data_IF_611421157422
#
_entry.id   IF_611421157422
#
_cell.length_a   1.000
_cell.length_b   1.000
_cell.length_c   1.000
_cell.angle_alpha   90.00
_cell.angle_beta   90.00
_cell.angle_gamma   90.00
#
_symmetry.space_group_name_H-M   'P 1'
#
loop_
_entity.id
_entity.type
_entity.pdbx_description
1 polymer ?
#
# COMPACT_ATOMS: atom_id res chain seq x y z
N UNK A 1 15.16 6.59 -10.64
CA UNK A 1 15.43 7.63 -9.40
C UNK A 1 13.75 8.13 -8.80
N UNK A 2 12.94 7.43 -8.36
CA UNK A 2 11.87 7.92 -8.31
C UNK A 2 11.96 8.50 -7.49
N UNK A 3 11.84 9.55 -7.49
CA UNK A 3 11.21 10.69 -5.67
C UNK A 3 10.58 11.00 -5.89
N UNK A 4 9.64 9.62 -5.55
CA UNK A 4 7.92 9.70 -4.96
C UNK A 4 7.90 10.20 -3.29
N UNK A 5 7.22 11.36 -3.57
CA UNK A 5 6.68 11.70 -1.83
C UNK A 5 5.51 10.55 -1.64
N UNK A 6 6.12 10.11 -0.92
CA UNK A 6 5.34 9.12 0.29
C UNK A 6 4.32 9.67 1.09
N UNK A 7 2.76 9.02 1.13
CA UNK A 7 1.46 9.37 1.58
C UNK A 7 1.12 9.28 2.56
N UNK A 8 1.56 9.49 3.43
CA UNK A 8 1.23 8.88 5.35
C UNK A 8 -0.28 10.20 5.32
N UNK A 9 -1.23 8.87 6.21
CA UNK A 9 -2.16 8.90 7.28
C UNK A 9 -1.94 8.65 8.52
N UNK A 10 -1.67 9.60 9.69
CA UNK A 10 -1.41 10.04 11.19
C UNK A 10 -2.76 9.71 11.49
N UNK A 11 -2.91 8.69 12.08
CA UNK A 11 -4.23 8.61 13.37
C UNK A 11 -4.28 8.60 14.50
N UNK A 12 -4.83 9.38 15.52
CA UNK A 12 -4.55 9.75 16.88
C UNK A 12 -5.30 10.62 17.61
N UNK A 13 -5.83 10.37 18.49
CA UNK A 13 -6.81 11.31 19.18
C UNK A 13 -6.38 12.48 20.04
N UNK A 14 -5.26 12.61 20.17
CA UNK A 14 -4.66 13.34 20.85
C UNK A 14 -3.84 14.34 19.56
N UNK A 15 -3.97 15.57 19.06
CA UNK A 15 -3.64 17.03 18.20
C UNK A 15 -2.20 17.19 18.80
N UNK A 16 -1.81 17.02 20.00
CA UNK A 16 -0.24 17.14 20.66
C UNK A 16 0.72 15.93 19.45
N UNK A 17 0.05 14.55 20.04
CA UNK A 17 0.49 13.44 19.53
C UNK A 17 0.68 13.47 18.03
N UNK A 18 -0.31 13.55 17.19
CA UNK A 18 0.35 13.72 15.60
C UNK A 18 1.11 14.90 15.15
N UNK A 19 1.14 16.33 16.22
CA UNK A 19 2.18 16.92 16.21
C UNK A 19 3.54 16.47 16.42
N UNK A 20 3.68 15.75 17.37
CA UNK A 20 5.12 14.97 17.86
C UNK A 20 5.69 14.43 16.23
N UNK A 21 4.59 13.26 15.84
CA UNK A 21 4.80 12.62 14.89
C UNK A 21 5.52 13.08 13.16
N UNK A 22 4.28 14.39 13.33
CA UNK A 22 4.83 15.29 12.19
C UNK A 22 6.24 16.12 11.98
N UNK A 23 6.40 16.43 13.26
CA UNK A 23 7.95 16.88 13.48
C UNK A 23 9.06 15.76 13.17
N UNK A 24 8.81 14.37 13.70
CA UNK A 24 9.43 13.56 13.82
C UNK A 24 9.63 12.87 11.87
N UNK A 25 8.50 13.42 11.58
CA UNK A 25 8.88 12.83 10.02
C UNK A 25 9.18 13.96 8.93
N UNK A 26 8.97 15.13 9.55
CA UNK A 26 9.98 16.69 8.63
C UNK A 26 11.49 16.28 9.13
N UNK A 27 11.75 15.72 9.61
CA UNK A 27 13.33 15.54 10.31
C UNK A 27 14.00 14.38 9.01
N UNK A 28 13.12 13.72 8.34
CA UNK A 28 13.13 12.40 7.53
C UNK A 28 14.31 12.91 6.29
N UNK A 29 14.87 12.58 5.29
CA UNK A 29 15.27 12.61 4.23
C UNK A 29 13.96 12.41 2.95
N UNK A 30 13.21 11.95 3.05
CA UNK A 30 12.51 11.83 2.54
C UNK A 30 10.81 12.93 2.52
N UNK A 31 10.41 13.12 1.81
CA UNK A 31 9.31 13.74 1.54
C UNK A 31 8.11 13.27 1.69
N UNK A 32 7.04 13.73 2.56
CA UNK A 32 6.27 13.25 2.94
C UNK A 32 4.77 13.63 2.67
N UNK A 33 4.00 13.84 1.97
CA UNK A 33 2.21 14.32 1.74
C UNK A 33 1.52 13.38 3.47
N UNK A 34 1.24 14.42 4.45
CA UNK A 34 0.56 14.10 5.48
C UNK A 34 -0.85 14.45 5.86
N UNK A 35 -1.42 13.59 5.96
CA UNK A 35 -2.65 13.63 6.26
C UNK A 35 -3.24 13.28 8.02
N UNK A 36 -4.26 13.39 8.62
CA UNK A 36 -4.44 13.75 9.77
C UNK A 36 -6.17 12.91 10.24
N UNK A 37 -5.92 12.15 11.13
CA UNK A 37 -7.56 11.50 11.79
C UNK A 37 -7.10 11.67 12.72
N UNK A 38 -8.87 11.83 13.49
CA UNK A 38 -8.93 12.02 15.11
C UNK A 38 -9.52 10.69 15.64
N UNK A 39 -9.76 9.57 14.65
CA UNK A 39 -9.88 8.54 15.71
C UNK A 39 -9.78 7.39 14.18
N UNK A 40 -10.43 5.97 14.07
CA UNK A 40 -10.32 4.87 13.56
C UNK A 40 -11.37 5.26 12.47
N UNK A 41 -12.56 5.47 12.65
CA UNK A 41 -13.58 5.94 11.84
C UNK A 41 -13.60 6.73 10.84
N UNK A 42 -13.37 8.11 11.34
CA UNK A 42 -12.73 9.27 10.30
C UNK A 42 -11.28 9.06 9.42
N UNK A 43 -10.70 8.27 9.76
CA UNK A 43 -9.01 7.52 8.99
C UNK A 43 -9.84 6.93 8.09
N UNK A 44 -11.24 5.94 8.15
CA UNK A 44 -11.18 4.72 7.30
C UNK A 44 -12.69 5.35 6.23
N UNK A 45 -13.02 6.55 6.47
CA UNK A 45 -14.13 7.69 5.56
C UNK A 45 -13.00 8.12 4.57
N UNK A 46 -11.47 8.74 5.59
CA UNK A 46 -11.02 9.71 4.77
C UNK A 46 -10.09 8.31 3.38
N UNK A 47 -9.66 7.06 4.16
CA UNK A 47 -9.06 5.80 3.33
C UNK A 47 -9.99 5.93 2.09
N UNK A 48 -11.11 5.65 1.89
CA UNK A 48 -12.28 5.65 1.26
C UNK A 48 -12.03 6.83 0.09
N UNK A 49 -12.71 7.68 0.71
CA UNK A 49 -12.82 9.47 0.08
C UNK A 49 -11.48 9.59 -1.09
N UNK A 50 -10.26 8.93 -0.61
CA UNK A 50 -8.75 9.11 -1.33
C UNK A 50 -9.32 8.25 -2.41
N UNK A 51 -9.13 7.10 -2.08
CA UNK A 51 -9.44 6.12 -3.25
C UNK A 51 -10.31 6.53 -4.10
N UNK A 52 -11.35 6.70 -3.85
CA UNK A 52 -12.66 7.31 -4.85
C UNK A 52 -11.70 8.78 -5.53
N UNK A 53 -11.22 8.87 -5.09
CA UNK A 53 -10.51 10.55 -5.61
C UNK A 53 -8.95 9.79 -6.50
N UNK A 54 -8.93 8.58 -6.66
CA UNK A 54 -7.23 8.05 -7.66
C UNK A 54 -6.47 8.29 -6.34
N UNK A 55 -6.40 8.78 -5.27
CA UNK A 55 -4.86 9.02 -4.28
C UNK A 55 -5.26 7.54 -3.75
N UNK A 56 -3.68 7.63 -3.26
CA UNK A 56 -2.87 6.62 -2.71
C UNK A 56 -2.49 6.92 -1.57
N UNK A 57 -3.07 5.85 -0.26
CA UNK A 57 -2.11 5.84 1.24
C UNK A 57 -0.90 5.25 0.93
N UNK A 58 -0.13 5.55 1.74
CA UNK A 58 1.63 4.49 1.57
C UNK A 58 1.34 3.94 2.81
N UNK A 59 1.45 4.47 3.54
CA UNK A 59 1.44 4.37 5.08
C UNK A 59 0.62 5.21 6.14
N UNK A 60 -0.12 4.22 6.84
CA UNK A 60 -0.62 4.22 8.01
C UNK A 60 0.20 4.31 9.03
N UNK A 61 -0.23 5.73 10.22
CA UNK A 61 0.67 5.44 11.46
C UNK A 61 -0.59 5.81 12.16
N UNK A 62 -0.53 5.00 13.01
CA UNK A 62 -2.35 4.79 14.12
C UNK A 62 -1.54 4.84 15.54
N UNK A 63 -2.49 5.23 16.30
CA UNK A 63 -2.36 4.70 17.55
C UNK A 63 -3.13 3.57 18.10
N UNK A 64 -3.50 3.05 19.22
CA UNK A 64 -4.01 1.75 19.35
C UNK A 64 -5.62 1.75 20.23
N UNK A 65 -5.03 2.86 21.27
CA UNK A 65 -6.17 3.41 21.94
C UNK A 65 -6.73 4.33 21.40
N UNK A 66 -8.47 4.81 20.80
CA UNK A 66 -9.18 5.53 20.14
C UNK A 66 -10.30 5.59 20.35
N UNK A 67 -11.38 6.57 20.40
CA UNK A 67 -12.56 6.71 20.27
C UNK A 67 -13.18 6.34 19.39
N UNK A 68 -14.57 5.52 19.56
CA UNK A 68 -15.47 4.78 18.12
C UNK A 68 -14.79 3.72 17.66
N UNK A 69 -13.67 3.57 17.04
CA UNK A 69 -12.93 2.59 16.77
C UNK A 69 -11.19 2.57 16.88
N UNK A 70 -10.78 1.78 17.46
CA UNK A 70 -9.32 1.68 17.56
C UNK A 70 -8.45 1.19 16.51
N UNK A 71 -7.48 1.60 16.71
CA UNK A 71 -6.33 1.44 15.97
C UNK A 71 -6.32 0.16 15.38
N UNK A 72 -6.34 -1.26 15.80
CA UNK A 72 -6.61 -2.26 15.16
C UNK A 72 -8.08 -2.59 14.48
N UNK A 73 -8.61 -2.06 15.08
CA UNK A 73 -10.23 -2.34 14.63
C UNK A 73 -10.08 -1.42 13.19
N UNK A 74 -9.48 -0.38 12.84
CA UNK A 74 -9.16 0.40 11.83
C UNK A 74 -8.53 -0.47 10.95
N UNK A 75 -7.33 -0.95 11.49
CA UNK A 75 -6.30 -1.91 10.32
C UNK A 75 -7.25 -2.94 10.24
N UNK A 76 -8.13 -3.54 10.55
CA UNK A 76 -8.65 -4.66 10.43
C UNK A 76 -9.94 -4.23 9.04
N UNK A 77 -10.47 -3.11 9.38
CA UNK A 77 -11.58 -2.70 8.18
C UNK A 77 -11.03 -2.31 6.94
N UNK A 78 -9.49 -1.66 7.14
CA UNK A 78 -8.72 -1.23 5.81
C UNK A 78 -8.67 -2.62 5.49
N UNK A 79 -8.04 -3.67 5.89
CA UNK A 79 -7.86 -4.87 5.19
C UNK A 79 -8.90 -5.54 4.25
N UNK A 80 -9.90 -5.57 4.86
CA UNK A 80 -11.62 -6.15 4.21
C UNK A 80 -11.78 -5.29 3.46
N UNK A 81 -11.64 -3.70 3.45
CA UNK A 81 -12.05 -2.80 2.15
C UNK A 81 -10.85 -2.66 0.85
N UNK A 82 -10.12 -3.68 1.18
CA UNK A 82 -8.69 -4.16 0.19
C UNK A 82 -7.71 -2.72 0.38
N UNK A 83 -7.43 -2.45 1.08
CA UNK A 83 -6.38 -1.03 1.00
C UNK A 83 -5.27 -1.84 1.48
N UNK A 84 -4.13 -1.80 0.83
CA UNK A 84 -2.45 -2.43 0.73
C UNK A 84 -1.53 -1.47 0.94
N UNK A 85 -1.31 -1.39 2.26
CA UNK A 85 -0.98 -0.16 3.40
C UNK A 85 0.40 -0.72 4.03
N UNK A 86 1.25 0.18 4.19
CA UNK A 86 2.53 -0.52 5.66
C UNK A 86 1.53 0.05 6.63
N UNK A 87 1.81 -0.56 7.93
CA UNK A 87 0.96 0.05 8.89
C UNK A 87 1.98 -0.12 9.96
N UNK A 88 2.00 1.54 10.97
CA UNK A 88 2.86 1.46 12.26
C UNK A 88 2.18 1.55 13.27
N UNK A 89 2.13 1.14 14.16
CA UNK A 89 1.41 0.93 15.41
C UNK A 89 1.78 1.36 16.59
N UNK A 90 1.17 2.80 16.76
CA UNK A 90 1.78 3.72 18.49
C UNK A 90 1.18 2.96 19.68
N UNK A 91 1.79 2.54 20.60
CA UNK A 91 1.39 1.98 22.19
C UNK A 91 1.77 2.48 23.19
N UNK A 92 0.74 2.34 24.22
CA UNK A 92 1.54 2.94 25.70
C UNK A 92 1.99 1.61 26.26
N UNK A 93 2.85 1.78 27.20
CA UNK A 93 3.27 0.27 28.02
C UNK A 93 2.14 -0.43 28.28
N UNK A 94 2.09 -1.84 28.36
CA UNK A 94 1.12 -2.69 28.94
C UNK A 94 0.15 -3.25 28.05
N UNK A 95 0.35 -2.95 26.69
CA UNK A 95 -0.71 -3.34 25.60
C UNK A 95 -0.54 -4.64 24.78
N UNK A 96 0.88 -5.58 25.55
CA UNK A 96 1.04 -6.73 25.23
C UNK A 96 -0.31 -7.92 23.88
N UNK A 97 -1.20 -7.61 24.79
CA UNK A 97 -2.37 -8.52 23.66
C UNK A 97 -2.30 -8.03 22.47
N UNK A 98 -2.16 -6.17 22.36
CA UNK A 98 -2.45 -5.56 21.26
C UNK A 98 -1.37 -5.98 20.16
N UNK A 99 -0.27 -6.22 20.90
CA UNK A 99 1.43 -6.65 19.91
C UNK A 99 0.91 -7.66 19.27
N UNK A 100 0.08 -9.04 20.06
CA UNK A 100 -0.03 -9.94 19.31
C UNK A 100 -1.01 -10.13 18.49
N UNK A 101 -2.57 -9.46 17.90
CA UNK A 101 -3.39 -9.33 17.46
C UNK A 101 -2.63 -8.39 16.05
N UNK A 102 -1.61 -7.12 16.65
CA UNK A 102 -0.71 -6.27 15.52
C UNK A 102 -0.11 -7.53 14.88
N UNK A 103 0.77 -8.42 14.58
CA UNK A 103 1.21 -9.50 14.12
C UNK A 103 0.30 -10.07 13.35
N UNK A 104 -0.58 -10.32 13.66
CA UNK A 104 -1.69 -11.66 13.22
C UNK A 104 -2.40 -10.51 12.37
N UNK A 105 -2.60 -9.32 12.07
CA UNK A 105 -2.76 -8.46 10.82
C UNK A 105 -1.50 -8.02 10.20
N UNK A 106 -0.57 -8.63 10.12
CA UNK A 106 0.60 -8.32 9.76
C UNK A 106 0.82 -6.89 9.36
N UNK A 107 0.92 -6.12 10.57
CA UNK A 107 1.30 -4.54 11.00
C UNK A 107 2.94 -4.53 10.34
N UNK A 108 3.58 -3.36 9.29
CA UNK A 108 5.07 -3.46 9.46
C UNK A 108 5.93 -3.53 10.72
N UNK A 109 5.37 -2.58 11.46
CA UNK A 109 6.15 -2.65 12.82
C UNK A 109 5.08 -2.00 13.69
N UNK A 110 5.67 -2.09 15.33
CA UNK A 110 4.80 -1.17 16.08
C UNK A 110 6.06 -0.69 17.21
N UNK A 111 5.71 0.81 17.85
CA UNK A 111 6.18 1.54 18.52
C UNK A 111 5.62 1.56 19.62
N UNK A 112 6.42 1.88 20.80
CA UNK A 112 6.45 1.95 22.07
C UNK A 112 6.45 3.65 22.12
N UNK A 113 5.30 3.74 22.71
CA UNK A 113 5.10 5.13 23.83
C UNK A 113 5.95 5.56 24.74
N UNK A 114 6.22 6.22 25.57
CA UNK A 114 6.88 7.61 24.43
C UNK A 114 7.91 7.31 23.31
N UNK A 115 7.17 7.93 21.91
CA UNK A 115 8.40 7.66 21.15
C UNK A 115 9.78 8.24 20.91
N UNK A 116 10.59 6.77 20.63
CA UNK A 116 11.68 6.86 20.35
C UNK A 116 12.11 7.83 18.92
N UNK A 117 12.73 9.14 18.53
CA UNK A 117 13.22 9.66 17.82
C UNK A 117 14.08 8.52 16.93
N UNK A 118 14.93 7.62 17.39
CA UNK A 118 16.15 7.19 16.95
C UNK A 118 15.53 5.82 16.31
N UNK A 119 14.44 4.82 17.27
CA UNK A 119 13.52 4.14 16.65
C UNK A 119 12.55 4.12 15.64
N UNK A 120 11.84 5.57 15.52
CA UNK A 120 10.88 6.33 14.39
C UNK A 120 12.14 6.18 12.95
N UNK A 121 12.77 7.10 13.40
CA UNK A 121 13.56 7.01 11.87
C UNK A 121 14.23 5.88 11.77
N UNK A 122 14.48 4.57 11.92
CA UNK A 122 14.70 3.44 11.41
C UNK A 122 13.51 2.67 11.35
N UNK A 123 12.43 2.96 11.62
CA UNK A 123 11.22 2.27 11.38
C UNK A 123 10.46 3.26 9.71
N UNK A 124 10.81 3.98 9.85
CA UNK A 124 10.49 4.87 8.36
C UNK A 124 11.23 4.56 7.69
N UNK A 125 12.95 4.35 7.69
CA UNK A 125 13.68 3.97 6.57
C UNK A 125 13.37 2.72 5.96
N UNK A 126 13.58 1.50 7.17
CA UNK A 126 12.90 0.48 6.95
C UNK A 126 11.37 0.53 5.96
N UNK A 127 10.45 1.26 6.03
CA UNK A 127 8.97 0.99 5.70
C UNK A 127 9.19 1.18 3.93
N UNK A 128 9.99 2.97 4.42
CA UNK A 128 9.91 3.34 2.58
C UNK A 128 10.80 2.23 1.99
N UNK A 129 11.68 2.02 2.11
CA UNK A 129 12.63 0.79 1.59
C UNK A 129 12.27 0.05 1.16
N UNK A 130 10.99 -0.81 1.77
CA UNK A 130 10.15 -2.13 1.64
C UNK A 130 9.08 -1.42 0.15
N UNK A 131 8.81 -0.14 0.30
CA UNK A 131 7.35 0.22 -0.19
C UNK A 131 8.69 0.65 -2.04
N UNK A 132 10.16 0.92 -1.55
CA UNK A 132 10.59 1.31 -2.57
C UNK A 132 10.27 0.13 -3.54
N UNK A 133 11.26 -0.77 -2.49
CA UNK A 133 11.18 -2.42 -3.34
C UNK A 133 9.51 -2.54 -4.40
N UNK A 134 8.92 -2.21 -3.36
CA UNK A 134 7.55 -2.81 -4.05
C UNK A 134 7.02 -2.20 -5.67
N UNK A 135 7.17 -0.50 -5.43
CA UNK A 135 7.45 0.09 -6.56
C UNK A 135 8.31 -0.80 -7.77
N UNK A 136 9.15 -1.02 -7.53
CA UNK A 136 10.38 -0.88 -8.80
C UNK A 136 10.18 -2.53 -9.08
N UNK A 137 9.01 -3.27 -8.13
CA UNK A 137 9.03 -4.70 -8.49
C UNK A 137 7.98 -4.20 -9.33
N UNK A 138 6.97 -3.59 -9.46
CA UNK A 138 5.42 -3.75 -10.41
C UNK A 138 5.91 -2.59 -11.19
N UNK A 139 6.71 -2.25 -11.30
CA UNK A 139 7.28 -1.03 -12.52
C UNK A 139 7.78 -2.49 -13.44
N UNK A 140 8.70 -3.19 -12.99
CA UNK A 140 9.27 -4.10 -13.85
C UNK A 140 8.35 -5.25 -14.39
N UNK A 141 6.69 -5.27 -13.80
CA UNK A 141 6.18 -6.89 -14.02
C UNK A 141 5.16 -6.13 -15.17
N UNK A 142 4.95 -4.18 -14.91
CA UNK A 142 4.18 -3.38 -16.03
C UNK A 142 5.34 -3.37 -17.04
N UNK A 143 5.94 -3.34 -17.24
CA UNK A 143 7.07 -3.42 -18.41
C UNK A 143 6.86 -4.89 -18.98
N UNK A 144 6.94 -5.45 -18.32
CA UNK A 144 7.63 -7.02 -18.81
C UNK A 144 5.79 -7.59 -19.39
N UNK A 145 4.80 -7.05 -18.77
CA UNK A 145 3.46 -7.18 -19.44
C UNK A 145 3.31 -6.19 -20.73
N UNK A 146 3.89 -5.15 -20.79
CA UNK A 146 4.03 -4.18 -21.76
C UNK A 146 4.80 -4.74 -23.25
N UNK A 147 5.71 -4.74 -22.79
CA UNK A 147 6.43 -5.97 -24.41
C UNK A 147 6.28 -6.76 -24.33
N UNK A 148 5.61 -7.96 -23.44
CA UNK A 148 5.02 -9.17 -24.07
C UNK A 148 3.54 -8.58 -24.71
N UNK A 149 2.93 -7.73 -24.41
CA UNK A 149 1.50 -7.42 -25.16
C UNK A 149 1.77 -7.28 -26.80
N UNK A 150 3.17 -6.33 -26.89
CA UNK A 150 3.70 -5.65 -28.12
C UNK A 150 4.13 -6.93 -28.88
N UNK A 151 5.16 -7.50 -28.18
CA UNK A 151 5.70 -8.82 -29.08
C UNK A 151 3.95 -10.24 -29.31
N UNK A 152 3.31 -10.10 -28.83
CA UNK A 152 1.78 -10.76 -29.23
C UNK A 152 1.48 -10.44 -30.22
N UNK A 153 1.26 -9.18 -30.05
CA UNK A 153 0.04 -8.35 -31.22
C UNK A 153 1.33 -8.38 -32.67
N UNK A 154 2.77 -8.00 -32.70
CA UNK A 154 3.56 -8.65 -33.37
C UNK A 154 3.15 -9.72 -34.15
N UNK A 155 3.54 -10.56 -33.17
CA UNK A 155 3.43 -12.18 -33.88
C UNK A 155 2.12 -12.43 -34.59
N UNK A 156 0.53 -12.05 -34.40
CA UNK A 156 -0.12 -12.26 -34.69
C UNK A 156 -0.35 -11.38 -36.37
N UNK A 157 0.15 -9.80 -36.35
CA UNK A 157 -0.05 -9.14 -37.49
C UNK A 157 1.45 -9.83 -38.40
N UNK A 158 1.69 -10.81 -38.10
CA UNK A 158 2.90 -11.17 -39.16
C UNK A 158 2.86 -12.73 -39.38
N UNK A 159 1.62 -13.24 -39.21
CA UNK A 159 1.35 -14.43 -39.57
C UNK A 159 1.67 -15.52 -38.44
N UNK A 160 2.26 -14.66 -37.42
CA UNK A 160 2.70 -16.22 -36.36
C UNK A 160 1.45 -17.20 -36.18
N UNK A 161 1.76 -18.36 -36.50
CA UNK A 161 0.41 -19.72 -36.08
C UNK A 161 0.31 -19.54 -34.86
N UNK A 162 -1.54 -19.43 -34.57
CA UNK A 162 -2.36 -19.79 -33.44
C UNK A 162 -1.48 -20.62 -32.09
N UNK A 163 -0.40 -21.53 -32.78
CA UNK A 163 0.19 -22.52 -31.68
C UNK A 163 0.95 -21.64 -31.15
N UNK A 164 1.61 -20.94 -31.87
CA UNK A 164 2.92 -19.96 -31.04
C UNK A 164 2.34 -18.93 -29.96
N UNK A 165 1.28 -18.40 -30.41
CA UNK A 165 1.09 -17.06 -29.49
C UNK A 165 -0.02 -18.03 -28.51
N UNK A 166 -0.54 -19.53 -28.78
CA UNK A 166 -0.89 -19.48 -27.46
C UNK A 166 0.20 -20.41 -26.66
N UNK A 167 0.98 -20.80 -26.95
CA UNK A 167 2.67 -21.12 -25.92
C UNK A 167 2.80 -19.95 -25.14
N UNK A 168 3.22 -18.61 -26.25
CA UNK A 168 3.63 -17.49 -25.42
C UNK A 168 2.75 -16.89 -24.99
N UNK A 169 1.03 -17.09 -24.70
CA UNK A 169 0.61 -16.44 -24.27
C UNK A 169 -0.05 -17.44 -22.85
N UNK A 170 0.37 -18.42 -22.80
CA UNK A 170 -0.02 -19.47 -21.25
C UNK A 170 0.91 -19.63 -20.29
N UNK A 171 2.37 -19.58 -21.07
CA UNK A 171 3.30 -19.17 -20.05
C UNK A 171 3.56 -17.81 -19.37
N UNK A 172 2.00 -16.98 -19.77
CA UNK A 172 2.69 -15.22 -19.38
C UNK A 172 1.29 -14.41 -18.76
N UNK A 173 0.41 -15.70 -18.96
CA UNK A 173 -0.70 -14.75 -18.65
C UNK A 173 -1.37 -16.09 -17.68
N UNK A 174 -1.92 -15.60 -16.44
CA UNK A 174 -3.04 -16.10 -15.61
C UNK A 174 -4.31 -16.01 -16.46
N UNK A 175 -5.48 -16.98 -16.41
CA UNK A 175 -6.36 -17.06 -16.73
C UNK A 175 -7.54 -15.65 -17.34
N UNK A 176 -6.74 -14.95 -16.47
CA UNK A 176 -7.24 -13.18 -16.58
C UNK A 176 -7.56 -12.75 -18.00
N UNK A 177 -5.98 -13.11 -18.49
CA UNK A 177 -5.85 -12.83 -20.15
C UNK A 177 -6.47 -13.24 -20.82
N UNK A 178 -6.55 -14.36 -21.23
CA UNK A 178 -7.99 -15.34 -22.29
C UNK A 178 -9.22 -14.98 -22.06
N UNK A 179 -9.62 -14.25 -20.76
CA UNK A 179 -11.64 -13.71 -20.90
C UNK A 179 -11.22 -12.56 -21.65
N UNK A 180 -9.89 -11.47 -21.32
CA UNK A 180 -10.17 -10.38 -21.92
C UNK A 180 -9.72 -10.19 -23.81
N UNK A 181 -8.83 -11.05 -23.94
CA UNK A 181 -8.64 -11.36 -25.40
C UNK A 181 -10.26 -12.13 -25.75
N UNK A 182 -10.58 -12.89 -25.82
CA UNK A 182 -11.90 -13.49 -26.38
C UNK A 182 -13.18 -12.54 -26.40
N UNK A 183 -13.20 -11.54 -25.46
CA UNK A 183 -13.65 -10.33 -25.44
C UNK A 183 -13.45 -9.62 -26.54
N UNK A 184 -12.43 -9.17 -27.34
CA UNK A 184 -11.93 -8.61 -27.77
C UNK A 184 -12.00 -8.94 -29.38
N UNK A 185 -11.25 -10.36 -29.67
CA UNK A 185 -12.24 -11.37 -30.54
C UNK A 185 -13.59 -11.35 -31.23
N UNK A 186 -14.34 -11.17 -30.31
CA UNK A 186 -15.66 -11.57 -30.35
C UNK A 186 -16.33 -9.96 -30.99
N UNK A 187 -15.84 -9.02 -30.64
CA UNK A 187 -16.08 -7.05 -31.33
C UNK A 187 -15.53 -7.03 -32.86
N UNK A 188 -14.45 -7.83 -33.48
CA UNK A 188 -14.58 -7.75 -35.10
C UNK A 188 -15.07 -8.74 -36.08
N UNK A 189 -15.83 -9.48 -35.47
CA UNK A 189 -16.63 -10.41 -36.63
C UNK A 189 -17.60 -10.18 -37.14
#
# INVERSE_FOLDING_TARGET
>A
MGNGMYTILIVDDEKIERNGIKFLLKKQAEPFEIYEAPNGKAALEQLCSMRNQGKKIDILLTDVKMPFMDGIELIGAAKEEGFTLKTIIFSGYNEFEYAKLAVRLGVSDYILKPVNPQEFAQTIEKVTGELQKQYVENEQRLQQSSYMREYLLYTLFNGGGAEQVHTLAGNLAGENFWNHFHRCLLYTS
#
